data_IF_670264009791
#
_entry.id   IF_670264009791
#
_cell.length_a   1.000
_cell.length_b   1.000
_cell.length_c   1.000
_cell.angle_alpha   90.00
_cell.angle_beta   90.00
_cell.angle_gamma   90.00
#
_symmetry.space_group_name_H-M   'P 1'
#
loop_
_entity.id
_entity.type
_entity.pdbx_description
1 polymer ?
#
# COMPACT_ATOMS: atom_id res chain seq x y z
N UNK A 1 25.03 54.38 0.41
CA UNK A 1 25.49 52.78 1.01
C UNK A 1 23.34 52.48 1.52
N UNK A 2 23.11 51.70 0.62
CA UNK A 2 23.49 50.34 0.69
C UNK A 2 23.22 49.59 1.71
N UNK A 3 22.62 48.37 2.12
CA UNK A 3 21.34 47.43 1.33
C UNK A 3 20.51 47.45 2.17
N UNK A 4 18.98 47.10 1.09
CA UNK A 4 18.35 46.69 1.46
C UNK A 4 17.95 45.03 1.98
N UNK A 5 17.17 44.65 2.30
CA UNK A 5 17.66 43.05 2.88
C UNK A 5 16.51 42.02 1.76
N UNK A 6 16.78 41.48 1.05
CA UNK A 6 15.19 40.92 0.09
C UNK A 6 15.01 39.71 1.07
N UNK A 7 14.74 39.45 1.72
CA UNK A 7 14.47 38.19 2.19
C UNK A 7 12.76 37.60 1.76
N UNK A 8 12.87 36.91 0.80
CA UNK A 8 12.27 35.30 0.77
C UNK A 8 10.67 35.55 -0.01
N UNK A 9 10.55 36.57 -0.95
CA UNK A 9 9.29 35.85 -1.51
C UNK A 9 9.29 34.48 -2.46
N UNK A 10 8.27 33.32 -1.51
CA UNK A 10 8.00 32.58 -1.67
C UNK A 10 7.00 32.82 -3.01
N UNK A 11 7.69 33.12 -4.10
CA UNK A 11 6.84 32.39 -5.03
C UNK A 11 6.96 30.55 -5.46
N UNK A 12 6.11 30.09 -4.65
CA UNK A 12 5.89 28.70 -4.60
C UNK A 12 5.07 28.24 -6.45
N UNK A 13 5.66 27.79 -7.03
CA UNK A 13 4.90 27.68 -8.70
C UNK A 13 3.67 26.79 -8.25
N UNK A 14 2.62 27.64 -8.49
CA UNK A 14 1.09 26.75 -8.76
C UNK A 14 1.40 26.74 -10.30
N UNK A 15 1.91 25.39 -10.66
CA UNK A 15 2.36 25.16 -12.35
C UNK A 15 2.69 24.30 -12.38
N UNK A 16 1.87 22.97 -12.50
CA UNK A 16 1.72 21.62 -12.95
C UNK A 16 0.53 21.66 -13.42
N UNK A 17 -0.22 21.42 -14.73
CA UNK A 17 -1.53 21.14 -15.05
C UNK A 17 -1.17 19.75 -15.98
N UNK A 18 -1.46 18.75 -15.06
CA UNK A 18 -1.70 17.22 -15.68
C UNK A 18 -2.02 17.06 -16.76
N UNK A 19 -0.94 16.61 -17.39
CA UNK A 19 -1.20 15.89 -18.86
C UNK A 19 -1.40 14.62 -18.55
N UNK A 20 -2.39 13.92 -18.74
CA UNK A 20 -2.42 12.59 -18.51
C UNK A 20 -2.11 11.61 -19.06
N UNK A 21 -0.73 11.77 -19.24
CA UNK A 21 -0.10 10.57 -20.34
C UNK A 21 1.55 10.37 -19.74
N UNK A 22 1.73 10.54 -18.57
CA UNK A 22 3.49 10.03 -18.32
C UNK A 22 2.95 8.97 -17.07
N UNK A 23 2.90 7.89 -17.09
CA UNK A 23 3.21 6.30 -16.82
C UNK A 23 1.86 5.95 -15.87
N UNK A 24 1.02 5.17 -16.66
CA UNK A 24 -0.57 4.40 -16.02
C UNK A 24 0.55 3.20 -15.61
N UNK A 25 0.35 2.91 -14.43
CA UNK A 25 0.66 1.52 -13.70
C UNK A 25 -0.72 0.64 -13.90
N UNK A 26 -0.34 -0.69 -13.78
CA UNK A 26 -1.17 -1.98 -13.29
C UNK A 26 -1.85 -2.26 -11.92
N UNK A 27 -2.33 -1.67 -11.17
CA UNK A 27 -2.19 -3.54 -10.07
C UNK A 27 -3.38 -3.96 -9.89
N UNK A 28 -3.33 -5.05 -9.28
CA UNK A 28 -4.46 -5.84 -8.59
C UNK A 28 -4.63 -5.86 -7.70
N UNK A 29 -5.77 -6.26 -6.87
CA UNK A 29 -6.08 -5.76 -5.67
C UNK A 29 -6.43 -7.04 -5.37
N UNK A 30 -6.32 -7.75 -4.18
CA UNK A 30 -7.55 -8.83 -3.64
C UNK A 30 -9.03 -8.30 -2.70
N UNK A 31 -9.25 -8.42 -3.33
CA UNK A 31 -10.90 -8.47 -2.38
C UNK A 31 -11.86 -9.52 -2.03
N UNK A 32 -12.06 -9.21 -0.66
CA UNK A 32 -12.74 -9.94 0.30
C UNK A 32 -13.55 -10.49 0.08
N UNK A 33 -14.81 -8.99 0.17
CA UNK A 33 -16.00 -9.50 -0.35
C UNK A 33 -16.83 -10.33 -1.54
N UNK A 34 -15.52 -10.61 -2.21
CA UNK A 34 -16.00 -11.63 -3.50
C UNK A 34 -14.67 -12.35 -3.88
N UNK A 35 -13.99 -12.90 -2.37
CA UNK A 35 -12.53 -13.55 -3.35
C UNK A 35 -11.59 -13.43 -4.07
N UNK A 36 -12.27 -12.14 -4.70
CA UNK A 36 -11.81 -12.11 -6.26
C UNK A 36 -10.64 -11.07 -6.13
N UNK A 37 -9.60 -11.34 -7.39
CA UNK A 37 -8.71 -10.38 -7.61
C UNK A 37 -9.66 -9.42 -8.19
N UNK A 38 -9.52 -7.71 -8.33
CA UNK A 38 -10.27 -6.77 -8.77
C UNK A 38 -8.67 -5.91 -9.68
N UNK A 39 -8.89 -5.47 -10.85
CA UNK A 39 -7.68 -4.86 -11.93
C UNK A 39 -7.74 -3.78 -12.03
N UNK A 40 -6.88 -2.36 -11.73
CA UNK A 40 -6.88 -1.15 -11.84
C UNK A 40 -5.89 -0.69 -12.68
N UNK A 41 -6.11 0.21 -13.12
CA UNK A 41 -5.23 1.40 -13.90
C UNK A 41 -4.96 2.88 -13.03
N UNK A 42 -3.80 3.09 -12.60
CA UNK A 42 -3.38 4.13 -12.35
C UNK A 42 -2.65 5.48 -12.54
N UNK A 43 -2.57 6.40 -12.83
CA UNK A 43 -1.38 7.25 -13.25
C UNK A 43 -0.63 7.51 -12.23
N UNK A 44 0.65 7.19 -12.24
CA UNK A 44 1.93 7.10 -11.40
C UNK A 44 3.20 7.54 -11.72
N UNK A 45 3.46 8.52 -10.76
CA UNK A 45 5.13 9.00 -11.84
C UNK A 45 6.11 8.17 -11.14
N UNK A 46 7.51 7.95 -11.24
CA UNK A 46 8.22 7.36 -10.78
C UNK A 46 8.46 8.23 -9.30
N UNK A 47 8.47 6.56 -8.60
CA UNK A 47 8.52 7.70 -6.68
C UNK A 47 7.32 7.49 -6.39
N UNK A 48 6.28 7.27 -6.79
CA UNK A 48 5.18 7.57 -6.13
C UNK A 48 5.13 5.88 -5.24
N UNK A 49 4.71 6.00 -4.26
CA UNK A 49 4.44 4.72 -3.36
C UNK A 49 3.14 3.78 -3.61
N UNK A 50 3.19 2.94 -2.87
CA UNK A 50 1.67 1.87 -2.87
C UNK A 50 0.25 2.54 -2.37
N UNK A 51 0.84 2.94 -1.61
CA UNK A 51 -0.08 4.16 -0.39
C UNK A 51 -0.36 5.56 -1.27
N UNK A 52 -0.39 5.90 -2.03
CA UNK A 52 -0.59 6.72 -2.79
C UNK A 52 -1.28 6.45 -3.88
N UNK A 53 -1.08 5.19 -4.71
CA UNK A 53 -2.10 4.13 -5.84
C UNK A 53 -3.16 4.02 -5.09
N UNK A 54 -3.05 3.19 -3.66
CA UNK A 54 -4.40 2.74 -2.89
C UNK A 54 -5.32 4.14 -2.72
N UNK A 55 -4.86 5.06 -2.48
CA UNK A 55 -5.44 6.90 -2.06
C UNK A 55 -6.11 6.68 -3.40
N UNK A 56 -5.41 7.05 -4.22
CA UNK A 56 -5.48 7.41 -5.98
C UNK A 56 -7.48 6.42 -6.18
N UNK A 57 -6.96 4.79 -6.38
CA UNK A 57 -7.66 4.25 -6.41
C UNK A 57 -9.21 4.34 -5.60
N UNK A 58 -8.65 4.90 -4.50
CA UNK A 58 -10.26 5.09 -3.28
C UNK A 58 -10.90 6.41 -4.01
N UNK A 59 -10.27 7.30 -4.25
CA UNK A 59 -10.97 8.87 -3.99
C UNK A 59 -11.36 8.87 -5.61
N UNK A 60 -10.95 8.11 -6.86
CA UNK A 60 -11.16 8.41 -8.11
C UNK A 60 -11.80 7.17 -8.62
N UNK A 61 -11.72 6.26 -8.23
CA UNK A 61 -12.23 4.55 -9.22
C UNK A 61 -12.95 4.06 -8.23
N UNK A 62 -12.75 3.36 -6.98
CA UNK A 62 -13.31 2.57 -6.10
C UNK A 62 -13.79 2.75 -4.94
N UNK A 63 -14.26 3.55 -4.36
CA UNK A 63 -14.29 4.16 -2.90
C UNK A 63 -14.50 3.39 -1.82
N UNK A 64 -15.21 1.94 -2.36
CA UNK A 64 -15.27 0.94 -1.41
C UNK A 64 -14.39 0.36 -0.49
N UNK A 65 -12.83 -0.05 -1.56
CA UNK A 65 -11.74 -0.39 -0.95
C UNK A 65 -10.91 0.00 0.06
N UNK A 66 -10.81 -0.65 0.85
CA UNK A 66 -10.58 -0.71 2.25
C UNK A 66 -8.83 -1.00 2.75
N UNK A 67 -8.50 0.15 3.29
CA UNK A 67 -6.62 -0.34 3.49
C UNK A 67 -6.64 0.74 4.87
N UNK A 68 -5.92 0.68 5.71
CA UNK A 68 -5.41 1.72 6.68
C UNK A 68 -4.32 2.03 6.78
N UNK A 69 -3.83 3.36 6.92
CA UNK A 69 -2.69 4.34 7.19
C UNK A 69 -2.75 5.15 8.12
N UNK A 70 -1.68 5.38 8.68
CA UNK A 70 -1.57 6.18 10.38
C UNK A 70 0.03 7.38 10.01
N UNK A 71 0.94 6.60 10.23
CA UNK A 71 1.99 7.66 10.54
C UNK A 71 3.01 8.10 9.46
N UNK A 72 2.84 7.33 7.99
CA UNK A 72 3.22 7.32 6.40
C UNK A 72 4.41 7.49 6.69
N UNK A 73 5.62 7.11 7.56
CA UNK A 73 6.56 7.11 7.37
C UNK A 73 7.43 5.64 8.11
N UNK A 74 6.76 4.84 7.82
CA UNK A 74 7.50 3.55 8.27
C UNK A 74 7.34 2.45 9.41
N UNK A 75 6.76 3.25 10.39
CA UNK A 75 6.52 2.85 12.31
C UNK A 75 5.70 2.08 12.96
N UNK A 76 4.55 2.46 12.46
CA UNK A 76 3.70 1.82 12.98
C UNK A 76 2.88 0.93 12.68
N UNK A 77 3.32 0.35 11.71
CA UNK A 77 3.02 -1.12 11.02
C UNK A 77 1.40 -0.86 10.41
N UNK A 78 0.53 -0.32 10.46
CA UNK A 78 -0.83 -0.12 10.09
C UNK A 78 -0.93 -0.29 8.92
N UNK A 79 -0.07 0.39 7.99
CA UNK A 79 0.20 0.16 6.90
C UNK A 79 0.73 -0.86 6.00
N UNK A 80 1.14 -2.28 7.05
CA UNK A 80 1.53 -3.15 6.26
C UNK A 80 0.43 -3.93 5.72
N UNK A 81 1.04 -4.52 4.30
CA UNK A 81 -0.09 -5.33 3.74
C UNK A 81 1.44 -6.44 3.02
N UNK A 82 0.54 -7.05 1.60
CA UNK A 82 1.57 -7.93 1.01
C UNK A 82 1.65 -6.96 -0.42
N UNK A 83 2.80 -7.00 -0.97
CA UNK A 83 3.00 -6.58 -2.35
C UNK A 83 4.14 -7.37 -2.63
N UNK A 84 3.30 -8.30 -3.93
CA UNK A 84 4.22 -8.89 -4.62
C UNK A 84 4.40 -10.31 -3.87
N UNK A 85 3.61 -10.61 -2.66
CA UNK A 85 3.91 -11.59 -2.17
C UNK A 85 4.64 -11.76 -0.67
N UNK A 86 5.72 -10.28 -0.92
CA UNK A 86 5.84 -10.33 0.35
C UNK A 86 5.92 -8.89 1.27
N UNK A 87 5.59 -9.11 2.51
CA UNK A 87 5.45 -8.09 3.62
C UNK A 87 6.13 -7.07 3.46
N UNK A 88 5.44 -5.59 3.44
CA UNK A 88 5.89 -4.49 3.06
C UNK A 88 4.98 -3.15 3.78
N UNK A 89 5.47 -2.06 3.90
CA UNK A 89 4.81 -1.00 4.79
C UNK A 89 4.35 0.03 3.17
N UNK A 90 3.24 -0.37 3.13
CA UNK A 90 2.72 0.54 1.83
C UNK A 90 2.95 1.73 1.59
N UNK A 91 3.05 2.68 2.75
CA UNK A 91 3.55 3.93 2.74
C UNK A 91 4.49 4.21 2.69
N UNK A 92 5.81 3.15 2.24
CA UNK A 92 6.92 3.55 1.77
C UNK A 92 7.64 2.57 0.72
N UNK A 93 7.02 1.71 0.06
CA UNK A 93 7.00 1.15 -0.37
C UNK A 93 6.49 1.69 -1.70
N UNK A 94 7.51 1.51 -2.75
CA UNK A 94 7.68 1.76 -4.21
C UNK A 94 6.29 0.94 -5.08
N UNK A 95 5.35 2.07 -5.62
CA UNK A 95 4.46 1.09 -6.69
C UNK A 95 5.62 0.93 -7.75
N UNK A 96 5.20 -0.46 -8.25
CA UNK A 96 5.42 -0.90 -9.28
C UNK A 96 4.46 -1.20 -10.78
N UNK A 97 4.68 -1.41 -11.89
CA UNK A 97 4.11 -1.69 -12.72
C UNK A 97 3.34 -3.33 -12.61
N UNK A 98 2.25 -4.05 -12.68
CA UNK A 98 1.73 -5.11 -12.61
C UNK A 98 1.75 -5.81 -11.03
N UNK A 99 2.09 -4.79 -10.47
CA UNK A 99 1.83 -5.21 -8.73
C UNK A 99 0.64 -5.72 -8.08
N UNK A 100 0.30 -7.13 -7.43
CA UNK A 100 0.11 -7.44 -6.82
C UNK A 100 -0.40 -6.64 -4.85
N UNK A 101 -1.71 -6.75 -5.03
CA UNK A 101 -1.21 -6.37 -2.91
C UNK A 101 -2.81 -7.30 -2.72
N UNK A 102 -2.31 -7.64 -1.47
CA UNK A 102 -2.81 -8.54 -0.75
C UNK A 102 -2.97 -8.32 0.97
N UNK A 103 -3.85 -8.69 1.54
CA UNK A 103 -3.71 -8.82 3.01
C UNK A 103 -2.55 -9.52 3.59
N UNK A 104 -2.33 -9.59 5.04
CA UNK A 104 -1.22 -10.08 5.24
C UNK A 104 -1.72 -11.52 6.03
N UNK A 105 -1.24 -12.45 5.50
CA UNK A 105 -1.55 -14.32 5.79
C UNK A 105 -1.87 -14.58 7.06
N UNK A 106 -0.98 -13.73 8.40
CA UNK A 106 -1.37 -14.49 9.60
C UNK A 106 -2.38 -13.82 10.32
N UNK A 107 -3.12 -13.08 9.94
CA UNK A 107 -3.64 -12.22 10.66
C UNK A 107 -5.45 -12.60 9.32
N UNK A 108 -6.42 -12.80 10.36
CA UNK A 108 -7.59 -12.96 10.10
C UNK A 108 -8.44 -11.43 8.93
N UNK A 109 -8.54 -11.44 7.67
CA UNK A 109 -9.16 -10.40 7.15
C UNK A 109 -10.22 -9.62 7.15
N UNK A 110 -10.40 -8.31 7.93
CA UNK A 110 -11.40 -7.58 8.33
C UNK A 110 -12.17 -7.54 7.06
N UNK A 111 -11.71 -7.00 6.09
CA UNK A 111 -11.91 -6.15 4.78
C UNK A 111 -10.86 -5.95 3.67
N UNK A 112 -11.34 -6.34 2.58
CA UNK A 112 -9.96 -6.27 1.48
C UNK A 112 -8.76 -6.32 1.74
N UNK A 113 -8.16 -5.16 2.26
CA UNK A 113 -6.61 -5.28 2.59
C UNK A 113 -6.37 -4.92 4.39
N UNK A 114 -7.38 -4.54 4.63
CA UNK A 114 -7.20 -4.46 6.00
C UNK A 114 -7.85 -5.60 7.04
N UNK A 115 -6.81 -6.26 8.07
CA UNK A 115 -6.61 -7.35 8.76
C UNK A 115 -7.40 -6.71 10.24
N UNK A 116 -7.79 -8.03 11.37
CA UNK A 116 -7.79 -7.76 12.51
C UNK A 116 -6.44 -8.41 13.08
N UNK A 117 -6.33 -7.19 13.80
CA UNK A 117 -4.59 -7.48 14.81
C UNK A 117 -5.04 -8.14 16.13
N UNK A 118 -5.74 -8.95 16.83
CA UNK A 118 -6.14 -9.11 17.47
C UNK A 118 -6.22 -10.74 16.87
N UNK A 119 -6.83 -11.26 16.38
CA UNK A 119 -7.26 -12.20 15.42
C UNK A 119 -6.25 -12.91 14.66
N UNK A 120 -4.94 -13.53 15.25
CA UNK A 120 -4.51 -14.26 14.48
C UNK A 120 -5.06 -15.04 13.37
N UNK A 121 -5.04 -15.43 12.45
CA UNK A 121 -5.56 -17.22 11.63
C UNK A 121 -4.51 -17.95 11.75
N UNK A 122 -5.58 -19.21 12.55
CA UNK A 122 -5.35 -20.30 12.62
C UNK A 122 -4.46 -20.32 11.45
N UNK A 123 -3.01 -20.81 11.02
CA UNK A 123 -2.37 -21.28 9.70
C UNK A 123 -3.21 -23.02 9.78
N UNK A 124 -3.81 -23.26 9.15
CA UNK A 124 -3.52 -24.77 8.48
C UNK A 124 -2.41 -25.03 8.67
N UNK A 125 -2.24 -26.06 9.83
CA UNK A 125 -1.20 -26.80 9.89
C UNK A 125 -1.01 -28.01 8.63
N UNK A 126 -0.27 -26.89 8.06
CA UNK A 126 0.30 -27.98 6.46
C UNK A 126 1.67 -27.10 6.36
N UNK A 127 2.32 -27.16 7.25
CA UNK A 127 3.69 -28.28 6.94
C UNK A 127 3.77 -29.19 7.94
N UNK A 128 3.95 -30.40 8.08
CA UNK A 128 3.85 -31.21 8.55
C UNK A 128 5.54 -31.77 9.20
N UNK A 129 5.75 -30.58 10.49
CA UNK A 129 6.86 -30.80 11.11
C UNK A 129 6.97 -31.77 11.92
N UNK A 130 6.80 -33.18 11.84
CA UNK A 130 6.70 -34.40 12.81
C UNK A 130 7.83 -33.59 13.48
N UNK A 131 7.46 -33.80 15.07
CA UNK A 131 9.10 -33.62 15.97
C UNK A 131 9.35 -35.01 16.00
N UNK A 132 10.45 -34.65 15.01
CA UNK A 132 11.30 -36.19 15.25
C UNK A 132 12.14 -36.12 16.54
N UNK A 133 12.02 -37.17 17.68
CA UNK A 133 12.99 -37.09 18.45
C UNK A 133 12.52 -36.33 19.97
N UNK A 134 12.68 -36.65 20.67
CA UNK A 134 13.21 -37.54 22.05
C UNK A 134 14.85 -36.74 21.90
N UNK A 135 14.81 -36.76 23.06
CA UNK A 135 16.10 -36.34 24.10
C UNK A 135 15.52 -36.07 25.69
N UNK A 136 16.24 -37.18 26.50
CA UNK A 136 15.85 -37.74 27.55
C UNK A 136 15.96 -36.65 28.41
#
# INVERSE_FOLDING_TARGET
MGQRDPRNGVSGNRGGRMTEADSTIHVTVRRIGAGEFSSYQVPAEPGTSVFNVLEHIRSEIDPTLAFLISCRIGKCDICLLKVNGKTRWSCTELATDGMVLEPLDRYEVAKDLVVDWEHRASVPSAAGITPTGGIE
#
